data_IF_564198464533
#
_entry.id   IF_564198464533
#
_cell.length_a   1.000
_cell.length_b   1.000
_cell.length_c   1.000
_cell.angle_alpha   90.00
_cell.angle_beta   90.00
_cell.angle_gamma   90.00
#
_symmetry.space_group_name_H-M   'P 1'
#
loop_
_entity.id
_entity.type
_entity.pdbx_description
1 polymer ?
#
# COMPACT_ATOMS: atom_id res chain seq x y z
N UNK A 1 11.10 10.57 -9.79
CA UNK A 1 9.88 11.32 -10.66
C UNK A 1 8.79 11.39 -9.34
N UNK A 2 8.56 12.81 -9.47
CA UNK A 2 7.76 12.72 -8.12
C UNK A 2 6.54 12.28 -8.45
N UNK A 3 5.81 11.49 -7.49
CA UNK A 3 4.40 10.90 -7.33
C UNK A 3 3.60 12.34 -8.43
N UNK A 4 2.93 12.02 -9.26
CA UNK A 4 2.36 13.02 -9.99
C UNK A 4 0.46 12.36 -10.33
N UNK A 5 0.24 11.28 -10.12
CA UNK A 5 -1.17 10.28 -9.72
C UNK A 5 -1.01 9.60 -8.80
N UNK A 6 -1.80 10.08 -7.49
CA UNK A 6 -2.09 8.90 -6.44
C UNK A 6 -3.38 8.67 -6.38
N UNK A 7 -3.39 7.35 -6.20
CA UNK A 7 -4.90 6.49 -6.33
C UNK A 7 -5.55 6.38 -4.84
N UNK A 8 -6.48 6.55 -4.71
CA UNK A 8 -7.40 6.27 -3.01
C UNK A 8 -8.34 5.28 -3.57
N UNK A 9 -8.13 4.14 -3.22
CA UNK A 9 -9.75 2.95 -3.17
C UNK A 9 -10.41 3.69 -2.06
N UNK A 10 -11.49 3.84 -1.98
CA UNK A 10 -12.90 3.93 -0.78
C UNK A 10 -14.15 3.30 -1.35
N UNK A 11 -14.56 2.36 -0.44
CA UNK A 11 -15.84 1.74 0.26
C UNK A 11 -16.90 3.04 -0.22
N UNK A 12 -17.62 1.85 -0.27
CA UNK A 12 -19.25 2.82 -0.28
C UNK A 12 -19.46 3.44 1.38
N UNK A 13 -19.53 2.44 2.32
CA UNK A 13 -19.72 2.44 3.27
C UNK A 13 -18.52 2.71 4.44
N UNK A 14 -17.29 2.76 3.88
CA UNK A 14 -16.05 3.43 4.56
C UNK A 14 -16.51 5.05 4.86
N UNK A 15 -15.78 5.77 6.11
CA UNK A 15 -16.09 7.63 6.39
C UNK A 15 -15.17 8.07 5.23
N UNK A 16 -14.84 9.30 5.34
CA UNK A 16 -13.99 10.32 4.77
C UNK A 16 -12.72 10.69 5.42
N UNK A 17 -12.77 9.79 6.07
CA UNK A 17 -11.16 9.81 6.95
C UNK A 17 -9.52 9.89 6.09
N UNK A 18 -10.33 8.15 5.26
CA UNK A 18 -8.95 8.17 3.72
C UNK A 18 -8.88 9.32 2.71
N UNK A 19 -10.07 9.29 2.56
CA UNK A 19 -10.11 10.51 0.94
C UNK A 19 -9.40 11.68 1.96
N UNK A 20 -10.04 12.21 3.21
CA UNK A 20 -8.84 13.56 3.40
C UNK A 20 -7.41 13.11 3.65
N UNK A 21 -7.05 12.06 3.91
CA UNK A 21 -5.63 11.48 3.98
C UNK A 21 -5.01 12.08 2.85
N UNK A 22 -5.83 11.27 1.79
CA UNK A 22 -5.66 11.24 0.45
C UNK A 22 -5.29 12.95 -0.12
N UNK A 23 -6.19 13.56 0.04
CA UNK A 23 -6.52 14.77 -0.21
C UNK A 23 -4.99 15.92 0.28
N UNK A 24 -4.90 15.53 1.92
CA UNK A 24 -3.59 16.36 2.34
C UNK A 24 -2.59 15.56 1.67
N UNK A 25 -2.35 14.65 1.69
CA UNK A 25 -0.82 14.17 0.96
C UNK A 25 -0.98 14.45 -1.03
N UNK A 26 -2.01 14.52 -1.87
CA UNK A 26 -1.70 14.77 -2.71
C UNK A 26 -1.63 16.80 -3.12
N UNK A 27 -2.20 17.28 -1.99
CA UNK A 27 -1.61 18.78 -1.36
C UNK A 27 -0.29 18.50 -1.20
N UNK A 28 0.48 18.25 -1.21
CA UNK A 28 2.10 18.15 -0.27
C UNK A 28 2.83 17.26 -1.64
N UNK A 29 2.65 16.86 -2.32
CA UNK A 29 3.03 16.45 -3.25
C UNK A 29 2.57 17.56 -4.14
N UNK A 30 2.09 17.69 -4.56
CA UNK A 30 1.39 18.34 -5.69
C UNK A 30 1.21 17.39 -6.96
N UNK A 31 0.24 16.59 -6.50
CA UNK A 31 -0.43 15.62 -7.37
C UNK A 31 -1.79 15.43 -7.93
N UNK A 32 -1.97 14.66 -8.79
CA UNK A 32 -3.19 14.27 -9.05
C UNK A 32 -3.85 13.46 -8.28
N UNK A 33 -5.39 13.63 -7.76
CA UNK A 33 -6.19 12.62 -6.73
C UNK A 33 -7.00 11.77 -7.73
N UNK A 34 -6.61 10.55 -7.79
CA UNK A 34 -7.94 9.27 -8.97
C UNK A 34 -8.35 8.49 -7.60
N UNK A 35 -9.74 8.86 -7.34
CA UNK A 35 -10.49 8.60 -6.07
C UNK A 35 -11.13 7.13 -7.25
N UNK A 36 -11.03 6.03 -6.56
CA UNK A 36 -12.07 5.08 -6.94
C UNK A 36 -13.23 4.54 -6.30
N UNK A 37 -14.41 5.03 -5.85
CA UNK A 37 -15.35 4.38 -4.96
C UNK A 37 -15.67 3.03 -5.56
N UNK A 38 -15.40 2.24 -4.27
CA UNK A 38 -16.20 1.00 -4.86
C UNK A 38 -16.93 0.24 -4.36
N UNK A 39 -17.97 -0.26 -4.43
CA UNK A 39 -19.11 -1.40 -4.27
C UNK A 39 -18.88 -2.94 -4.46
N UNK A 40 -19.07 -3.71 -3.47
CA UNK A 40 -19.41 -5.41 -3.88
C UNK A 40 -20.81 -5.78 -4.43
N UNK A 41 -20.89 -6.17 -5.17
CA UNK A 41 -22.11 -6.59 -5.84
C UNK A 41 -22.72 -7.59 -5.04
N UNK A 42 -24.04 -8.09 -4.33
CA UNK A 42 -24.30 -9.10 -3.67
C UNK A 42 -24.55 -10.31 -4.68
N UNK A 43 -24.05 -11.68 -4.54
CA UNK A 43 -24.46 -13.01 -5.31
C UNK A 43 -25.56 -13.14 -5.19
N UNK A 44 -25.86 -13.04 -6.56
CA UNK A 44 -27.69 -13.60 -6.89
C UNK A 44 -28.47 -14.63 -5.75
N UNK A 45 -29.23 -14.03 -5.74
CA UNK A 45 -30.21 -14.73 -4.94
C UNK A 45 -30.81 -15.86 -5.44
N UNK A 46 -31.20 -17.27 -5.06
CA UNK A 46 -31.60 -18.33 -6.59
C UNK A 46 -30.80 -19.78 -6.71
N UNK A 47 -31.73 -20.74 -6.97
CA UNK A 47 -30.65 -21.54 -7.60
C UNK A 47 -30.62 -21.57 -8.85
N UNK A 48 -29.91 -22.35 -9.76
CA UNK A 48 -29.32 -22.25 -11.14
C UNK A 48 -31.10 -22.79 -12.00
N UNK A 49 -31.20 -22.10 -12.67
CA UNK A 49 -32.93 -21.97 -13.36
C UNK A 49 -33.92 -21.08 -12.80
N UNK A 50 -33.55 -20.71 -11.57
CA UNK A 50 -34.55 -19.68 -10.98
C UNK A 50 -35.02 -17.97 -11.74
N UNK A 51 -35.77 -17.83 -12.23
CA UNK A 51 -36.35 -16.22 -12.04
C UNK A 51 -35.35 -15.29 -11.02
N UNK A 52 -34.26 -14.83 -11.08
CA UNK A 52 -33.77 -14.08 -10.02
C UNK A 52 -34.48 -12.98 -9.20
N UNK A 53 -34.31 -13.36 -8.26
CA UNK A 53 -35.76 -12.94 -6.52
C UNK A 53 -35.74 -11.16 -7.14
N UNK A 54 -36.72 -10.73 -6.96
CA UNK A 54 -36.94 -9.10 -7.03
C UNK A 54 -36.44 -8.71 -5.96
N UNK A 55 -35.92 -9.48 -4.40
CA UNK A 55 -35.41 -9.10 -3.80
C UNK A 55 -34.02 -8.70 -3.63
N UNK A 56 -33.15 -9.84 -4.67
CA UNK A 56 -32.04 -9.55 -5.31
C UNK A 56 -32.02 -8.03 -6.28
N UNK A 57 -32.89 -8.08 -7.16
CA UNK A 57 -32.87 -6.82 -8.27
C UNK A 57 -32.84 -5.35 -7.19
N UNK A 58 -33.76 -5.36 -6.30
CA UNK A 58 -33.86 -4.59 -5.16
C UNK A 58 -32.47 -4.21 -4.72
N UNK A 59 -32.12 -5.02 -3.91
CA UNK A 59 -30.75 -4.88 -3.52
C UNK A 59 -29.25 -4.55 -4.40
N UNK A 60 -29.42 -4.86 -5.73
CA UNK A 60 -28.54 -4.40 -6.43
C UNK A 60 -28.42 -2.90 -6.57
N UNK A 61 -30.01 -2.53 -6.80
CA UNK A 61 -30.64 -1.14 -7.09
C UNK A 61 -30.13 -0.28 -5.56
N UNK A 62 -30.36 -0.61 -4.75
CA UNK A 62 -30.00 0.00 -3.60
C UNK A 62 -28.48 -0.01 -3.21
N UNK A 63 -27.45 -0.63 -3.82
CA UNK A 63 -26.12 -0.78 -3.55
C UNK A 63 -26.01 0.06 -5.07
N UNK A 64 -26.73 0.20 -6.16
CA UNK A 64 -25.91 1.48 -7.20
C UNK A 64 -26.26 2.55 -6.51
N UNK A 65 -27.33 2.66 -5.96
CA UNK A 65 -27.53 4.19 -5.38
C UNK A 65 -26.39 4.68 -4.62
N UNK A 66 -26.05 3.63 -3.42
CA UNK A 66 -25.35 3.93 -2.27
C UNK A 66 -23.84 4.54 -3.24
N UNK A 67 -23.36 3.96 -4.06
CA UNK A 67 -22.38 4.10 -4.19
C UNK A 67 -22.66 5.11 -5.54
N UNK A 68 -23.68 5.88 -5.95
CA UNK A 68 -23.87 7.03 -6.73
C UNK A 68 -23.55 8.27 -5.46
N UNK A 69 -24.41 7.91 -4.71
CA UNK A 69 -24.81 8.51 -3.69
C UNK A 69 -22.73 9.18 -2.66
N UNK A 70 -22.23 8.22 -2.99
CA UNK A 70 -20.82 8.28 -2.33
C UNK A 70 -19.79 8.92 -3.15
N UNK A 71 -20.27 8.55 -4.40
CA UNK A 71 -19.41 9.44 -5.54
C UNK A 71 -19.62 10.80 -5.77
N UNK A 72 -20.86 11.37 -5.41
CA UNK A 72 -21.50 12.67 -4.94
C UNK A 72 -20.63 13.06 -4.31
N UNK A 73 -20.50 13.11 -3.06
CA UNK A 73 -20.14 13.23 -1.95
C UNK A 73 -18.71 13.40 -1.54
N UNK A 74 -17.86 12.60 -2.06
CA UNK A 74 -16.43 12.43 -2.33
C UNK A 74 -16.18 14.04 -3.62
N UNK A 75 -16.90 13.83 -4.18
CA UNK A 75 -16.89 14.97 -5.21
C UNK A 75 -17.22 16.17 -4.88
N UNK A 76 -17.83 16.34 -3.79
CA UNK A 76 -18.46 17.53 -3.31
C UNK A 76 -17.16 18.41 -2.11
N UNK A 77 -16.85 16.89 -1.57
CA UNK A 77 -15.41 17.28 -0.61
C UNK A 77 -14.45 17.77 -1.06
N UNK A 78 -14.14 16.95 -2.60
CA UNK A 78 -13.08 17.06 -3.26
C UNK A 78 -13.11 18.72 -4.07
N UNK A 79 -14.00 19.34 -4.18
CA UNK A 79 -14.34 20.29 -5.09
C UNK A 79 -14.01 21.47 -4.37
N UNK A 80 -14.47 20.95 -2.72
CA UNK A 80 -13.84 22.56 -1.85
C UNK A 80 -12.40 22.68 -1.59
N UNK A 81 -11.39 21.59 -2.23
CA UNK A 81 -10.29 22.06 -2.36
C UNK A 81 -9.77 22.19 -3.42
N UNK A 82 -8.29 22.88 -3.83
CA UNK A 82 -7.62 23.36 -4.42
C UNK A 82 -6.46 22.19 -5.13
N UNK A 83 -7.24 20.79 -5.57
CA UNK A 83 -6.00 20.01 -5.81
C UNK A 83 -6.66 19.56 -6.93
N UNK A 84 -6.26 18.92 -8.13
CA UNK A 84 -6.61 17.85 -9.28
C UNK A 84 -6.94 16.61 -9.02
N UNK A 85 -8.23 16.23 -9.46
CA UNK A 85 -8.58 15.01 -9.19
C UNK A 85 -9.56 14.35 -9.84
N UNK A 86 -9.91 13.24 -10.00
CA UNK A 86 -11.19 12.51 -10.92
C UNK A 86 -11.98 11.42 -10.15
N UNK A 87 -13.43 11.49 -9.88
CA UNK A 87 -13.60 10.31 -9.10
C UNK A 87 -14.70 9.35 -10.50
N UNK A 88 -14.15 8.05 -10.03
CA UNK A 88 -14.46 6.52 -10.73
C UNK A 88 -15.27 5.71 -10.18
N UNK A 89 -16.36 5.51 -10.34
CA UNK A 89 -17.17 4.33 -9.26
C UNK A 89 -16.58 3.01 -9.96
N UNK A 90 -16.59 1.95 -8.92
CA UNK A 90 -16.41 0.55 -9.45
C UNK A 90 -17.87 -0.44 -8.69
N UNK A 91 -18.52 -1.04 -9.79
CA UNK A 91 -19.34 -1.64 -8.87
C UNK A 91 -18.59 -3.13 -9.38
N UNK A 92 -18.43 -3.98 -8.91
CA UNK A 92 -18.27 -5.39 -9.07
C UNK A 92 -18.54 -5.93 -8.38
N UNK A 93 -18.68 -7.55 -9.28
CA UNK A 93 -18.57 -8.94 -7.72
C UNK A 93 -16.84 -9.15 -7.15
N UNK A 94 -16.86 -9.90 -6.58
CA UNK A 94 -15.78 -10.37 -5.38
C UNK A 94 -14.97 -11.06 -6.25
N UNK A 95 -15.09 -11.73 -7.38
CA UNK A 95 -14.16 -13.15 -7.77
C UNK A 95 -13.16 -11.76 -9.11
N UNK A 96 -13.77 -10.36 -9.38
CA UNK A 96 -13.28 -9.78 -10.51
C UNK A 96 -12.65 -8.55 -9.81
N UNK A 97 -12.77 -8.04 -8.79
CA UNK A 97 -12.40 -6.45 -7.95
C UNK A 97 -10.89 -6.48 -8.11
N UNK A 98 -10.32 -7.65 -7.79
CA UNK A 98 -8.97 -7.68 -7.77
C UNK A 98 -8.31 -7.10 -8.98
N UNK A 99 -8.43 -7.53 -9.75
CA UNK A 99 -8.55 -7.42 -11.35
C UNK A 99 -8.53 -6.12 -11.76
N UNK A 100 -9.89 -5.33 -11.62
CA UNK A 100 -10.63 -4.08 -12.05
C UNK A 100 -10.10 -3.25 -11.26
N UNK A 101 -9.44 -3.26 -9.94
CA UNK A 101 -8.88 -2.16 -8.86
C UNK A 101 -7.61 -2.26 -9.42
N UNK A 102 -7.10 -3.02 -10.02
CA UNK A 102 -5.62 -3.31 -10.82
C UNK A 102 -5.29 -2.94 -11.79
N UNK A 103 -6.44 -2.88 -12.84
CA UNK A 103 -6.37 -2.14 -13.88
C UNK A 103 -6.43 -0.42 -13.71
N UNK A 104 -6.80 0.10 -12.47
CA UNK A 104 -6.71 1.26 -12.29
C UNK A 104 -5.52 1.81 -11.98
N UNK A 105 -5.09 0.96 -11.18
CA UNK A 105 -3.84 0.89 -10.28
C UNK A 105 -2.94 0.79 -11.14
N UNK A 106 -2.81 0.15 -12.19
CA UNK A 106 -1.70 0.09 -13.21
C UNK A 106 -1.19 1.49 -13.98
N UNK A 107 -1.81 2.88 -13.80
CA UNK A 107 -2.09 4.08 -14.72
C UNK A 107 -1.55 5.27 -13.40
N UNK A 108 -1.12 4.64 -12.28
CA UNK A 108 -1.07 5.74 -11.04
C UNK A 108 0.75 5.58 -10.86
N UNK A 109 1.10 6.69 -10.03
CA UNK A 109 2.89 6.80 -9.59
C UNK A 109 2.66 5.86 -7.65
N UNK A 110 1.25 5.91 -7.39
CA UNK A 110 1.17 5.44 -6.51
C UNK A 110 -0.37 4.98 -5.61
N UNK A 111 -0.67 4.09 -4.91
CA UNK A 111 -1.42 3.41 -4.58
C UNK A 111 -1.34 4.08 -2.81
N UNK A 112 -2.70 4.78 -2.25
CA UNK A 112 -2.60 5.40 -0.92
C UNK A 112 -3.68 4.25 -0.43
N UNK A 113 -3.63 3.44 0.35
CA UNK A 113 -4.45 2.54 1.68
C UNK A 113 -4.68 3.31 3.08
N UNK A 114 -5.52 3.58 3.59
CA UNK A 114 -5.25 4.01 4.78
C UNK A 114 -5.93 3.68 5.93
N UNK A 115 -5.19 3.58 6.96
CA UNK A 115 -5.70 2.48 8.38
C UNK A 115 -6.90 2.18 9.01
N UNK A 116 -7.77 3.42 8.14
CA UNK A 116 -9.43 2.61 8.84
C UNK A 116 -9.67 1.87 7.23
N UNK A 117 -9.28 1.55 6.51
CA UNK A 117 -9.41 0.56 4.82
C UNK A 117 -9.14 -0.70 5.55
N UNK A 118 -7.84 -0.93 6.17
CA UNK A 118 -7.67 -2.39 6.45
C UNK A 118 -8.76 -3.63 7.90
N UNK A 119 -9.51 -2.08 8.62
CA UNK A 119 -10.16 -2.38 9.96
C UNK A 119 -11.53 -3.04 9.52
N UNK A 120 -12.14 -2.52 8.86
CA UNK A 120 -13.55 -2.17 8.34
C UNK A 120 -13.62 -2.53 6.97
N UNK A 121 -13.29 -3.08 6.05
CA UNK A 121 -14.19 -3.45 4.92
C UNK A 121 -14.15 -4.88 4.21
N UNK A 122 -14.90 -5.55 3.90
CA UNK A 122 -15.10 -6.38 3.39
C UNK A 122 -14.10 -6.53 1.88
N UNK A 123 -13.98 -5.04 1.17
CA UNK A 123 -12.71 -5.22 0.14
C UNK A 123 -11.85 -4.94 0.63
N UNK A 124 -11.09 -5.19 1.40
CA UNK A 124 -9.95 -4.61 2.43
C UNK A 124 -8.65 -5.40 1.44
N UNK A 125 -8.81 -6.81 1.82
CA UNK A 125 -8.16 -7.68 0.67
C UNK A 125 -8.17 -7.63 -0.49
N UNK A 126 -8.89 -7.04 -1.50
CA UNK A 126 -9.05 -7.06 -2.64
C UNK A 126 -8.53 -5.78 -3.54
N UNK A 127 -8.50 -5.24 -2.76
CA UNK A 127 -7.86 -3.90 -3.11
C UNK A 127 -6.33 -3.80 -2.70
N UNK A 128 -5.81 -4.31 -1.64
CA UNK A 128 -4.93 -4.71 -1.51
C UNK A 128 -4.07 -5.56 -2.38
N UNK A 129 -4.55 -6.79 -2.60
CA UNK A 129 -4.61 -7.62 -3.50
C UNK A 129 -4.09 -7.23 -5.26
N UNK A 130 -5.00 -6.15 -5.99
CA UNK A 130 -5.40 -5.47 -6.94
C UNK A 130 -4.28 -4.52 -6.90
N UNK A 131 -3.85 -3.70 -5.90
CA UNK A 131 -2.69 -2.97 -5.67
C UNK A 131 -1.35 -3.23 -5.96
N UNK A 132 -1.43 -4.85 -5.18
CA UNK A 132 0.29 -5.48 -4.58
C UNK A 132 0.69 -6.20 -5.89
N UNK A 133 -0.39 -6.88 -6.37
CA UNK A 133 -0.11 -7.96 -7.30
C UNK A 133 -0.62 -7.49 -8.60
N UNK A 134 -1.49 -6.39 -9.02
CA UNK A 134 -2.07 -6.30 -10.41
C UNK A 134 -1.79 -5.18 -11.05
N UNK A 135 -0.81 -4.42 -10.46
CA UNK A 135 -0.04 -3.39 -10.68
C UNK A 135 0.88 -3.04 -10.49
N UNK A 136 2.51 -2.06 -11.27
CA UNK A 136 3.49 -1.66 -10.58
C UNK A 136 3.85 -1.06 -10.19
N UNK A 137 2.95 0.25 -9.87
CA UNK A 137 2.72 0.90 -8.43
C UNK A 137 2.88 0.88 -7.17
N UNK A 138 4.06 1.45 -6.37
CA UNK A 138 3.71 0.94 -4.94
C UNK A 138 2.47 1.44 -4.63
N UNK A 139 2.79 0.85 -3.31
CA UNK A 139 1.28 0.78 -2.28
C UNK A 139 1.71 2.12 -1.15
N UNK A 140 0.99 2.99 -0.43
CA UNK A 140 1.33 3.56 0.60
C UNK A 140 0.38 3.36 1.98
N UNK A 141 0.64 1.99 2.63
CA UNK A 141 0.14 2.39 3.75
C UNK A 141 0.22 3.49 4.84
N UNK A 142 -0.98 3.71 5.55
CA UNK A 142 -0.72 4.59 6.41
C UNK A 142 -1.57 4.19 7.91
N UNK A 143 -0.88 3.98 9.01
CA UNK A 143 -1.64 3.59 10.73
C UNK A 143 -2.63 4.05 10.72
N UNK A 144 -3.44 4.25 11.06
CA UNK A 144 -4.59 5.36 12.20
C UNK A 144 -3.65 6.31 12.67
N UNK A 145 -3.99 7.24 12.68
CA UNK A 145 -3.25 8.53 13.96
C UNK A 145 -2.18 8.38 13.17
N UNK A 146 -1.86 8.49 12.34
CA UNK A 146 -0.65 9.09 11.37
C UNK A 146 -0.83 10.06 10.01
N UNK A 147 0.06 11.02 9.50
CA UNK A 147 -0.35 11.76 8.54
C UNK A 147 0.29 11.08 7.37
N UNK A 148 -0.61 11.06 6.36
CA UNK A 148 0.32 10.86 5.09
C UNK A 148 1.28 11.86 4.68
N UNK A 149 2.40 11.16 4.53
CA UNK A 149 3.56 12.24 3.54
C UNK A 149 4.80 11.59 2.60
N UNK A 150 4.64 12.11 1.56
CA UNK A 150 5.89 11.24 0.81
C UNK A 150 7.31 12.29 0.77
N UNK A 151 7.74 12.98 2.23
CA UNK A 151 8.81 13.39 2.40
C UNK A 151 8.93 12.93 3.88
N UNK A 152 9.63 11.85 4.37
CA UNK A 152 9.96 10.91 5.46
C UNK A 152 11.80 11.58 5.65
N UNK A 153 12.00 12.20 6.90
CA UNK A 153 12.59 12.57 7.55
C UNK A 153 13.93 11.46 7.46
N UNK A 154 13.62 10.09 8.38
CA UNK A 154 14.41 8.57 8.62
C UNK A 154 13.10 7.80 7.87
N UNK A 155 14.32 7.08 6.96
CA UNK A 155 13.31 5.77 6.57
C UNK A 155 13.82 4.43 7.23
N UNK A 156 13.55 3.49 6.93
CA UNK A 156 13.59 2.33 7.21
C UNK A 156 13.76 1.48 5.72
N UNK A 157 14.82 0.68 5.25
CA UNK A 157 14.63 0.11 4.52
C UNK A 157 14.95 -1.25 4.76
N UNK A 158 13.69 -1.90 4.97
CA UNK A 158 13.86 -3.49 4.79
C UNK A 158 14.30 -4.43 3.94
N UNK A 159 15.31 -4.77 4.40
CA UNK A 159 16.23 -5.45 3.23
C UNK A 159 16.95 -7.00 2.93
N UNK A 160 16.61 -7.34 2.42
CA UNK A 160 16.78 -9.00 2.51
C UNK A 160 17.20 -9.74 1.04
N UNK A 161 17.93 -8.68 0.52
CA UNK A 161 19.22 -8.78 -0.76
C UNK A 161 18.27 -9.36 -1.87
N UNK A 162 16.42 -9.87 -2.30
CA UNK A 162 15.68 -10.39 -3.51
C UNK A 162 15.24 -9.38 -3.91
N UNK A 163 15.00 -9.31 -5.21
CA UNK A 163 14.33 -8.54 -6.32
C UNK A 163 13.36 -7.84 -5.61
N UNK A 164 12.10 -8.35 -5.19
CA UNK A 164 11.15 -7.64 -4.31
C UNK A 164 11.20 -6.38 -3.59
N UNK A 165 12.40 -6.34 -2.61
CA UNK A 165 13.60 -5.59 -1.75
C UNK A 165 14.18 -4.04 -2.97
N UNK A 166 14.72 -4.81 -3.80
CA UNK A 166 15.46 -4.36 -4.59
C UNK A 166 14.06 -3.18 -5.63
N UNK A 167 13.07 -3.73 -5.93
CA UNK A 167 12.15 -2.98 -6.50
C UNK A 167 11.50 -1.96 -5.60
N UNK A 168 11.38 -2.05 -4.45
CA UNK A 168 11.16 -1.31 -3.28
C UNK A 168 11.73 0.24 -3.17
N UNK A 169 12.63 -0.44 -2.54
CA UNK A 169 14.04 0.64 -3.09
C UNK A 169 14.02 1.70 -4.08
N UNK A 170 13.81 1.41 -5.69
CA UNK A 170 13.68 2.01 -6.68
C UNK A 170 12.40 3.07 -6.86
N UNK A 171 11.38 1.58 -6.27
CA UNK A 171 9.81 2.80 -6.23
C UNK A 171 10.15 3.94 -5.41
N UNK A 172 10.65 4.05 -4.27
CA UNK A 172 11.18 4.63 -2.97
C UNK A 172 12.07 5.87 -3.17
N UNK A 173 12.55 5.82 -4.43
CA UNK A 173 14.03 6.34 -4.52
C UNK A 173 13.82 7.80 -3.79
N UNK A 174 12.52 8.54 -4.52
CA UNK A 174 12.79 9.85 -4.22
C UNK A 174 12.26 10.35 -2.54
N UNK A 175 11.54 9.35 -1.96
CA UNK A 175 11.42 9.29 -0.51
C UNK A 175 13.22 8.91 0.02
N UNK A 176 13.90 8.37 -0.65
CA UNK A 176 14.92 7.43 0.11
C UNK A 176 15.90 9.25 -0.29
N UNK A 177 16.10 10.09 -1.31
CA UNK A 177 16.49 11.06 -1.68
C UNK A 177 16.59 12.14 -0.58
N UNK A 178 15.13 12.29 -0.42
CA UNK A 178 14.95 13.57 0.56
C UNK A 178 15.03 13.26 2.05
N UNK A 179 15.66 12.26 2.10
CA UNK A 179 15.68 11.46 4.07
C UNK A 179 16.81 12.27 4.24
N UNK A 180 16.84 12.83 5.54
CA UNK A 180 18.17 12.93 6.45
C UNK A 180 18.79 11.87 6.68
N UNK A 181 18.32 10.69 6.75
CA UNK A 181 18.61 9.47 7.41
C UNK A 181 18.80 8.35 6.41
N UNK A 182 18.89 7.52 5.87
CA UNK A 182 18.23 5.87 5.26
C UNK A 182 18.88 5.17 5.97
N UNK A 183 18.48 4.27 7.30
CA UNK A 183 18.89 3.37 7.39
C UNK A 183 18.40 1.75 7.25
N UNK A 184 19.47 1.12 6.24
CA UNK A 184 19.42 -0.81 5.69
C UNK A 184 19.18 -1.38 6.63
N UNK A 185 17.86 -1.99 6.80
CA UNK A 185 18.36 -3.29 8.28
C UNK A 185 17.66 -4.31 7.53
N UNK A 186 19.01 -5.77 8.01
CA UNK A 186 19.11 -6.98 7.75
C UNK A 186 18.70 -7.37 9.07
N UNK A 187 17.80 -8.45 9.15
CA UNK A 187 17.43 -9.26 10.29
C UNK A 187 17.86 -10.80 9.89
N UNK A 188 18.88 -11.52 10.50
CA UNK A 188 19.91 -12.69 10.79
C UNK A 188 20.03 -12.86 9.17
N UNK A 189 20.90 -11.53 8.22
CA UNK A 189 21.70 -11.74 7.00
C UNK A 189 22.45 -13.39 6.87
N UNK A 190 22.74 -14.03 6.03
CA UNK A 190 23.49 -14.90 5.73
C UNK A 190 25.16 -14.12 5.18
N UNK A 191 25.93 -13.62 5.84
CA UNK A 191 27.16 -13.28 5.50
C UNK A 191 28.11 -14.53 4.16
N UNK A 192 27.30 -14.58 2.97
CA UNK A 192 28.30 -15.56 2.39
C UNK A 192 28.00 -14.89 0.77
N UNK A 193 29.01 -15.13 -0.03
CA UNK A 193 29.51 -14.58 -1.27
C UNK A 193 28.43 -15.16 -2.19
N UNK A 194 27.80 -15.85 -2.04
CA UNK A 194 26.05 -16.60 -2.61
C UNK A 194 24.80 -15.82 -2.32
N UNK A 195 25.36 -15.04 -1.10
CA UNK A 195 23.75 -14.54 -0.81
C UNK A 195 24.05 -12.91 -0.62
N UNK A 196 24.54 -12.48 0.63
CA UNK A 196 24.82 -10.74 1.30
C UNK A 196 26.32 -10.33 0.69
N UNK A 197 26.59 -11.26 0.18
CA UNK A 197 28.63 -11.15 0.41
C UNK A 197 28.84 -11.17 1.88
N UNK A 198 30.33 -10.62 1.80
CA UNK A 198 31.13 -10.71 3.19
C UNK A 198 30.75 -9.88 4.33
N UNK A 199 30.06 -8.74 3.47
CA UNK A 199 29.52 -7.62 4.47
C UNK A 199 27.73 -7.37 4.19
N UNK A 200 26.89 -8.12 4.78
CA UNK A 200 25.69 -7.89 4.33
C UNK A 200 25.39 -6.47 4.26
N UNK A 201 24.52 -6.48 3.56
CA UNK A 201 23.91 -5.09 2.62
C UNK A 201 25.26 -4.15 2.32
N UNK A 202 26.12 -4.60 2.25
CA UNK A 202 27.17 -3.25 1.76
C UNK A 202 27.12 -2.76 0.32
N UNK A 203 26.52 -3.13 -0.81
CA UNK A 203 26.32 -3.60 -2.35
C UNK A 203 25.13 -2.88 -1.91
N UNK A 204 23.99 -2.67 -1.10
CA UNK A 204 23.05 -1.82 -1.45
C UNK A 204 23.23 -0.25 -0.97
N UNK A 205 24.15 -0.17 0.29
CA UNK A 205 24.41 1.00 0.51
C UNK A 205 25.45 1.49 0.04
N UNK A 206 26.05 0.99 -0.82
CA UNK A 206 27.30 1.48 -2.53
C UNK A 206 26.18 2.14 -3.37
N UNK A 207 25.49 1.16 -3.73
CA UNK A 207 24.53 1.65 -4.50
C UNK A 207 23.63 3.46 -4.07
N UNK A 208 23.07 2.71 -2.48
CA UNK A 208 22.16 4.04 -2.54
C UNK A 208 22.91 5.34 -2.42
N UNK A 209 24.45 5.06 -1.39
CA UNK A 209 25.31 6.16 -1.86
C UNK A 209 25.90 7.15 -3.31
N UNK A 210 25.95 6.04 -4.40
CA UNK A 210 25.60 6.58 -5.29
C UNK A 210 24.73 7.80 -5.99
N UNK A 211 23.56 7.89 -5.00
CA UNK A 211 22.47 8.28 -5.07
C UNK A 211 22.39 9.67 -4.16
N UNK A 212 23.49 9.37 -3.60
CA UNK A 212 23.53 11.03 -2.67
C UNK A 212 23.10 10.54 -1.41
N UNK A 213 22.43 9.06 -0.92
CA UNK A 213 22.00 9.56 0.34
C UNK A 213 22.71 8.87 1.80
N UNK A 214 22.16 9.35 2.21
CA UNK A 214 23.02 9.16 3.41
C UNK A 214 22.51 7.79 4.52
N UNK A 215 23.17 6.82 4.14
CA UNK A 215 22.75 5.62 4.18
C UNK A 215 23.54 4.93 5.05
N UNK A 216 23.11 4.35 6.69
CA UNK A 216 23.85 3.36 7.62
C UNK A 216 23.17 1.86 7.10
N UNK A 217 23.75 0.91 7.45
CA UNK A 217 23.36 -0.41 7.90
C UNK A 217 23.41 -1.30 8.93
N UNK A 218 22.07 -2.01 9.38
CA UNK A 218 21.99 -2.20 10.23
C UNK A 218 21.78 -3.67 10.29
N UNK A 219 22.66 -4.75 10.93
CA UNK A 219 22.55 -6.08 11.31
C UNK A 219 21.48 -6.47 12.21
N UNK A 220 20.62 -7.16 12.07
CA UNK A 220 19.82 -7.13 13.53
C UNK A 220 19.98 -8.76 13.87
N UNK A 221 20.07 -8.87 14.88
CA UNK A 221 19.79 -10.46 15.08
C UNK A 221 18.10 -10.02 16.14
N UNK A 222 17.89 -11.68 15.41
CA UNK A 222 16.04 -11.49 15.84
C UNK A 222 15.99 -12.23 16.89
N UNK A 223 16.91 -12.85 17.89
CA UNK A 223 17.01 -13.71 18.61
C UNK A 223 15.36 -14.69 19.00
N UNK A 224 15.38 -14.87 17.73
CA UNK A 224 14.44 -15.51 18.04
C UNK A 224 12.75 -15.12 17.57
N UNK A 225 12.42 -14.01 17.89
CA UNK A 225 11.64 -13.39 17.39
C UNK A 225 11.37 -13.08 16.23
N UNK A 226 9.86 -13.01 15.33
CA UNK A 226 9.61 -13.06 13.91
C UNK A 226 10.24 -11.35 13.50
N UNK A 227 10.83 -11.89 12.13
CA UNK A 227 11.36 -10.59 11.55
C UNK A 227 10.74 -9.23 11.53
N UNK A 228 9.25 -9.33 11.44
CA UNK A 228 8.70 -8.33 11.58
C UNK A 228 8.54 -7.83 13.13
N UNK A 229 8.68 -7.97 13.76
CA UNK A 229 8.33 -7.83 15.35
C UNK A 229 10.33 -6.70 15.60
N UNK A 230 10.66 -7.27 15.16
CA UNK A 230 12.65 -6.50 14.60
C UNK A 230 12.34 -5.61 14.26
N UNK A 231 11.89 -5.53 13.04
CA UNK A 231 11.61 -4.16 12.04
C UNK A 231 10.73 -3.16 12.56
N UNK A 232 9.34 -3.61 13.37
CA UNK A 232 9.15 -2.54 14.05
C UNK A 232 9.24 -1.85 15.38
N UNK A 233 9.95 -2.94 15.61
CA UNK A 233 10.81 -2.01 17.04
C UNK A 233 12.09 -1.15 16.80
N UNK A 234 12.78 -1.58 15.21
CA UNK A 234 13.93 -0.82 14.93
C UNK A 234 13.00 -0.06 14.56
N UNK A 235 12.39 0.67 13.53
CA UNK A 235 11.67 1.47 13.04
C UNK A 235 11.07 2.48 14.41
N UNK A 236 10.51 2.31 15.20
CA UNK A 236 10.33 2.98 16.79
C UNK A 236 11.85 3.55 17.17
N UNK A 237 12.74 2.55 17.34
CA UNK A 237 13.66 3.14 18.40
C UNK A 237 14.70 3.76 17.35
N UNK A 238 14.57 3.77 16.02
CA UNK A 238 15.25 4.96 15.04
C UNK A 238 14.71 6.37 14.59
N UNK A 239 12.97 6.51 15.56
CA UNK A 239 12.65 7.27 14.60
C UNK A 239 11.88 7.24 13.51
N UNK A 240 11.84 5.92 12.97
CA UNK A 240 11.44 5.74 11.08
C UNK A 240 10.52 6.88 11.00
N UNK A 241 9.94 7.61 9.78
CA UNK A 241 8.53 7.81 9.54
C UNK A 241 8.21 7.38 8.17
N UNK A 242 8.91 6.16 7.49
CA UNK A 242 8.72 5.61 6.87
C UNK A 242 9.48 3.99 6.43
N UNK A 243 8.44 3.38 6.75
CA UNK A 243 9.40 2.02 6.58
C UNK A 243 8.81 1.22 4.90
N UNK A 244 10.34 1.08 3.76
CA UNK A 244 10.33 0.50 2.89
C UNK A 244 10.37 -0.81 2.91
N UNK A 245 10.02 -1.61 1.92
CA UNK A 245 9.65 -3.02 1.96
C UNK A 245 9.47 -3.34 0.58
N UNK A 246 10.11 -4.79 0.05
CA UNK A 246 9.77 -5.62 -0.60
C UNK A 246 8.23 -6.48 0.02
N UNK A 247 7.45 -6.96 -1.30
CA UNK A 247 6.37 -7.71 -0.89
C UNK A 247 6.39 -9.33 -1.48
N UNK A 248 6.34 -10.37 -0.72
CA UNK A 248 5.94 -11.51 -1.25
C UNK A 248 6.93 -12.19 -2.40
N UNK A 249 8.32 -11.93 -2.11
CA UNK A 249 9.44 -12.92 -3.17
C UNK A 249 9.85 -13.90 -2.49
N UNK A 250 8.67 -14.61 -1.91
CA UNK A 250 8.66 -16.51 -2.77
C UNK A 250 7.80 -16.51 -3.13
N UNK A 251 7.94 -17.84 -4.32
CA UNK A 251 7.10 -18.05 -5.33
C UNK A 251 5.08 -18.23 -5.25
N UNK A 252 4.84 -17.12 -5.90
CA UNK A 252 3.66 -17.32 -6.00
C UNK A 252 2.23 -18.33 -5.70
N UNK A 253 2.27 -18.45 -4.54
CA UNK A 253 1.09 -19.53 -4.28
C UNK A 253 0.30 -18.66 -3.69
N UNK A 254 -0.79 -18.49 -4.14
CA UNK A 254 -2.16 -17.27 -3.45
C UNK A 254 -2.79 -18.58 -2.59
N UNK A 255 -1.82 -18.97 -1.47
CA UNK A 255 -2.08 -19.45 -0.35
C UNK A 255 -1.90 -18.41 1.02
N UNK A 256 -2.64 -18.33 1.68
CA UNK A 256 -2.67 -17.86 2.62
C UNK A 256 -1.90 -18.30 4.16
N UNK A 257 -0.26 -18.61 3.72
CA UNK A 257 0.29 -19.35 4.32
C UNK A 257 2.10 -18.70 3.98
N UNK A 258 2.28 -18.03 3.05
CA UNK A 258 3.23 -17.67 2.89
C UNK A 258 3.99 -16.16 2.55
N UNK A 259 3.43 -15.40 4.23
CA UNK A 259 4.46 -14.26 4.67
C UNK A 259 4.31 -13.67 5.73
N UNK A 260 4.55 -14.50 7.04
CA UNK A 260 5.02 -13.99 8.09
C UNK A 260 4.94 -12.56 8.39
N UNK A 261 6.12 -11.88 7.98
CA UNK A 261 6.43 -10.92 7.81
C UNK A 261 5.88 -9.44 6.87
N UNK A 262 5.49 -9.78 5.80
CA UNK A 262 4.48 -8.83 5.17
C UNK A 262 3.09 -8.94 5.13
N UNK A 263 2.48 -9.48 5.97
CA UNK A 263 0.73 -10.05 6.85
C UNK A 263 0.90 -8.95 7.98
N UNK A 264 2.13 -9.91 8.88
CA UNK A 264 2.21 -9.17 9.96
C UNK A 264 2.67 -7.14 9.52
N UNK A 265 3.29 -7.36 8.96
CA UNK A 265 3.41 -5.60 8.70
C UNK A 265 2.48 -4.67 8.29
N UNK A 266 1.38 -5.46 7.04
CA UNK A 266 0.59 -4.94 6.61
C UNK A 266 -0.53 -4.66 7.84
N UNK A 267 -0.83 -5.57 8.88
CA UNK A 267 -1.60 -5.74 9.71
C UNK A 267 -1.50 -4.46 11.17
N UNK A 268 0.05 -4.35 11.36
CA UNK A 268 -0.05 -3.86 12.25
C UNK A 268 1.44 -3.03 12.21
N UNK A 269 2.06 -2.36 10.86
CA UNK A 269 2.55 -1.36 10.84
C UNK A 269 2.75 -0.19 11.94
N UNK A 270 3.83 0.42 12.44
CA UNK A 270 4.15 1.96 13.95
C UNK A 270 3.56 2.95 12.80
N UNK A 271 4.45 2.71 11.91
CA UNK A 271 4.24 3.96 10.81
C UNK A 271 4.03 3.71 9.40
N UNK A 272 4.34 4.81 8.79
CA UNK A 272 3.60 5.07 7.17
C UNK A 272 4.35 3.69 6.40
N UNK A 273 4.10 2.73 5.79
CA UNK A 273 4.28 1.57 5.22
C UNK A 273 4.27 1.66 3.43
N UNK A 274 5.80 1.40 2.23
CA UNK A 274 5.86 1.39 1.18
C UNK A 274 6.05 0.09 0.71
N UNK A 275 5.15 -0.72 -0.04
CA UNK A 275 5.58 -1.87 -0.68
C UNK A 275 5.34 -1.72 -1.69
N UNK A 276 6.31 -2.43 -2.83
CA UNK A 276 6.05 -2.97 -3.80
C UNK A 276 6.49 -4.56 -4.35
N UNK A 277 6.34 -4.86 -5.45
CA UNK A 277 6.49 -6.24 -5.91
C UNK A 277 7.90 -6.76 -6.46
#
# INVERSE_FOLDING_TARGET
MQAKTILSVIGVDQDDADLHSAIELCRGAKAHLSVLVTALAAPPIGGYGEVTSTIWIEERERQTEGLRRKVAASKTILQADDISFDVTSLFTEYGWAENEIGERARYVDLTLIGGGFLAHDDMGAEILNGALFQSPAPILLVPKGYAASLRPKTVLVAWDSRNEAGTAVRAAMEQLIAADNVCVAMVDPSATTRSNGEEPGADVATFLARHGIRVSVDVLPSGGRAVSDVLRQHAVDIGAELIVMGAYGHSRVREWIFGGTTRSMLEQTPVPLMMTR
#
